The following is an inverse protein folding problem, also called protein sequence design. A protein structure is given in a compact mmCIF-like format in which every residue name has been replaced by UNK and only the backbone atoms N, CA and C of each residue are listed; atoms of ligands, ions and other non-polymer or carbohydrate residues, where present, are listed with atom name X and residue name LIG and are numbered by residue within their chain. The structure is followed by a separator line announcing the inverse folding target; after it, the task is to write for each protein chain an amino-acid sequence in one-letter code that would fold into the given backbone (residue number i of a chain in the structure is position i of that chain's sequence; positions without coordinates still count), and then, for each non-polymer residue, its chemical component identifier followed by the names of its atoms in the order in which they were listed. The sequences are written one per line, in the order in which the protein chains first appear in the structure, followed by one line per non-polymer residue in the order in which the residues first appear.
data_IF_278940117065
#
_entry.id   IF_278940117065
#
_cell.length_a   1.000
_cell.length_b   1.000
_cell.length_c   1.000
_cell.angle_alpha   90.00
_cell.angle_beta   90.00
_cell.angle_gamma   90.00
#
_symmetry.space_group_name_H-M   'P 1'
#
loop_
_entity.id
_entity.type
_entity.pdbx_description
1 polymer ?
#
# COMPACT_ATOMS: atom_id res chain seq x y z
N UNK A 1 17.83 -13.95 -19.47
CA UNK A 1 18.84 -14.79 -19.70
C UNK A 1 18.18 -14.63 -18.37
N UNK A 2 17.96 -16.37 -18.05
CA UNK A 2 17.82 -17.06 -16.59
C UNK A 2 19.38 -17.60 -16.38
N UNK A 3 19.68 -16.88 -15.20
CA UNK A 3 21.03 -17.78 -14.30
C UNK A 3 20.87 -18.93 -13.34
N UNK A 4 21.00 -19.63 -13.71
CA UNK A 4 20.47 -21.19 -12.34
C UNK A 4 21.90 -20.88 -11.86
N UNK A 5 21.97 -20.59 -10.20
CA UNK A 5 22.53 -20.07 -9.61
C UNK A 5 23.73 -20.99 -9.32
N UNK A 6 23.85 -21.61 -10.02
CA UNK A 6 26.00 -22.25 -9.88
C UNK A 6 26.00 -22.49 -11.06
N UNK A 7 25.38 -23.11 -12.70
CA UNK A 7 25.88 -23.71 -13.54
C UNK A 7 26.78 -22.73 -14.37
N UNK A 8 26.94 -21.78 -13.91
CA UNK A 8 27.61 -20.51 -15.46
C UNK A 8 28.75 -20.32 -14.71
N UNK A 9 28.77 -20.34 -13.26
CA UNK A 9 30.38 -19.97 -12.86
C UNK A 9 31.21 -21.42 -12.88
N UNK A 10 30.83 -22.56 -12.84
CA UNK A 10 31.79 -23.68 -12.80
C UNK A 10 32.36 -24.21 -13.41
N UNK A 11 33.56 -24.21 -13.58
CA UNK A 11 34.67 -24.93 -14.77
C UNK A 11 33.98 -26.23 -15.51
N UNK A 12 34.40 -26.36 -16.32
CA UNK A 12 34.19 -27.72 -17.42
C UNK A 12 33.90 -29.14 -16.70
N UNK A 13 35.30 -29.29 -16.12
CA UNK A 13 35.37 -30.45 -14.80
C UNK A 13 34.53 -30.78 -14.27
N UNK A 14 33.57 -29.90 -13.94
CA UNK A 14 32.57 -29.84 -12.50
C UNK A 14 31.53 -30.35 -12.77
N UNK A 15 31.22 -30.30 -14.34
CA UNK A 15 29.99 -30.76 -15.18
C UNK A 15 29.40 -32.14 -14.98
N UNK A 16 30.79 -33.36 -14.47
CA UNK A 16 30.36 -34.57 -14.14
C UNK A 16 30.26 -34.81 -12.74
N UNK A 17 29.86 -33.82 -11.81
CA UNK A 17 29.78 -34.08 -10.48
C UNK A 17 28.55 -33.69 -10.31
N UNK A 18 27.12 -33.33 -11.15
CA UNK A 18 25.87 -32.74 -10.84
C UNK A 18 25.20 -33.21 -9.76
N UNK A 19 25.76 -34.15 -9.15
CA UNK A 19 25.03 -34.41 -7.73
C UNK A 19 25.53 -32.98 -6.47
N UNK A 20 26.40 -32.40 -6.80
CA UNK A 20 27.16 -31.51 -6.01
C UNK A 20 27.15 -30.12 -6.22
N UNK A 21 26.94 -29.89 -7.55
CA UNK A 21 26.32 -28.47 -7.74
C UNK A 21 24.75 -28.44 -7.61
N UNK A 22 24.11 -29.51 -7.68
CA UNK A 22 22.37 -29.38 -7.48
C UNK A 22 22.32 -29.82 -5.50
N UNK A 23 23.36 -29.88 -5.30
CA UNK A 23 23.45 -29.89 -4.15
C UNK A 23 23.82 -28.75 -3.10
N UNK A 24 24.63 -28.12 -3.81
CA UNK A 24 24.99 -26.72 -3.77
C UNK A 24 23.57 -25.67 -3.76
N UNK A 25 23.19 -25.49 -5.15
CA UNK A 25 22.29 -24.74 -5.49
C UNK A 25 21.07 -25.21 -4.60
N UNK A 26 20.46 -26.49 -3.95
CA UNK A 26 19.64 -26.41 -3.34
C UNK A 26 19.84 -25.92 -1.67
N UNK A 27 21.48 -25.27 -1.41
CA UNK A 27 21.53 -25.04 -0.28
C UNK A 27 21.61 -23.45 -0.47
N UNK A 28 22.19 -23.51 -1.31
CA UNK A 28 22.22 -21.60 -1.95
C UNK A 28 20.48 -20.90 -2.40
N UNK A 29 19.91 -21.82 -3.25
CA UNK A 29 18.47 -21.10 -3.45
C UNK A 29 17.56 -21.22 -2.25
N UNK A 30 17.26 -19.88 -1.88
CA UNK A 30 16.35 -20.29 -0.73
C UNK A 30 14.78 -20.56 -1.19
N UNK A 31 14.43 -21.63 0.42
CA UNK A 31 13.34 -22.17 -0.11
C UNK A 31 12.24 -21.31 0.25
N UNK A 32 12.34 -20.13 0.95
CA UNK A 32 10.92 -19.45 1.23
C UNK A 32 11.92 -17.24 1.24
N UNK A 33 11.36 -16.69 1.08
CA UNK A 33 11.55 -15.02 0.91
C UNK A 33 11.92 -14.53 2.31
N UNK A 34 11.41 -15.34 3.26
CA UNK A 34 11.38 -14.89 4.37
C UNK A 34 12.26 -13.76 5.46
N UNK A 35 13.61 -14.56 4.97
CA UNK A 35 14.85 -13.50 5.66
C UNK A 35 14.67 -12.76 4.73
N UNK A 36 14.98 -12.30 3.87
CA UNK A 36 14.97 -11.47 2.58
C UNK A 36 14.16 -10.48 2.85
N UNK A 37 12.51 -10.78 3.38
CA UNK A 37 11.74 -9.93 3.47
C UNK A 37 11.93 -9.29 4.68
N UNK A 38 12.26 -10.35 5.81
CA UNK A 38 12.38 -9.36 7.01
C UNK A 38 13.48 -8.22 7.32
N UNK A 39 14.48 -8.32 6.36
CA UNK A 39 15.94 -7.40 6.17
C UNK A 39 15.82 -6.35 5.32
N UNK A 40 14.72 -5.96 4.31
CA UNK A 40 14.24 -5.91 3.35
C UNK A 40 15.36 -5.68 2.29
N UNK A 41 15.79 -6.83 2.00
CA UNK A 41 16.87 -7.57 0.69
C UNK A 41 16.57 -7.05 -0.34
N UNK A 42 15.63 -6.38 -1.40
CA UNK A 42 14.64 -6.36 -2.63
C UNK A 42 15.94 -7.29 -3.37
N UNK A 43 17.34 -6.98 -3.61
CA UNK A 43 17.70 -7.84 -4.50
C UNK A 43 17.36 -9.38 -4.53
N UNK A 44 17.81 -9.81 -3.32
CA UNK A 44 17.39 -10.92 -3.27
C UNK A 44 15.62 -11.65 -3.84
N UNK A 45 14.96 -10.33 -3.35
CA UNK A 45 13.03 -11.03 -3.50
C UNK A 45 13.21 -10.64 -5.66
N UNK A 46 13.82 -9.81 -5.92
CA UNK A 46 13.43 -9.71 -7.14
C UNK A 46 14.40 -10.98 -8.05
N UNK A 47 15.73 -11.57 -7.30
CA UNK A 47 16.37 -12.54 -7.90
C UNK A 47 14.79 -13.75 -8.10
N UNK A 48 14.12 -13.60 -6.75
CA UNK A 48 13.72 -15.10 -6.98
C UNK A 48 11.92 -15.07 -6.56
N UNK A 49 11.44 -14.06 -7.82
CA UNK A 49 10.40 -13.79 -6.86
C UNK A 49 9.25 -14.78 -7.25
N UNK A 50 9.73 -16.20 -7.60
CA UNK A 50 8.58 -17.47 -7.53
C UNK A 50 8.61 -17.75 -6.42
N UNK A 51 9.43 -17.35 -5.20
CA UNK A 51 9.68 -18.10 -3.80
C UNK A 51 8.23 -17.20 -3.11
N UNK A 52 7.92 -18.30 -1.84
CA UNK A 52 6.62 -17.90 -0.76
C UNK A 52 7.46 -17.25 -0.17
N UNK A 53 6.57 -16.38 0.49
CA UNK A 53 7.12 -15.70 2.10
C UNK A 53 5.69 -16.04 2.92
N UNK A 54 6.02 -15.91 4.42
CA UNK A 54 5.20 -16.27 5.51
C UNK A 54 4.52 -15.04 5.96
N UNK A 55 3.91 -14.34 6.51
CA UNK A 55 3.20 -13.55 6.82
C UNK A 55 3.96 -12.61 7.85
N UNK A 56 4.46 -13.72 8.99
CA UNK A 56 5.13 -13.12 9.66
C UNK A 56 6.31 -12.51 9.11
N UNK A 57 7.19 -13.09 8.45
CA UNK A 57 8.24 -12.48 7.78
C UNK A 57 8.10 -11.25 6.86
N UNK A 58 6.69 -10.69 6.54
CA UNK A 58 5.81 -9.82 5.86
C UNK A 58 5.68 -9.22 6.92
N UNK A 59 5.86 -8.93 8.41
CA UNK A 59 5.31 -8.17 9.25
C UNK A 59 6.03 -7.42 9.81
N UNK A 60 7.60 -8.64 10.01
CA UNK A 60 8.55 -8.38 10.80
C UNK A 60 8.99 -7.20 9.74
N UNK A 61 8.90 -7.28 7.86
CA UNK A 61 9.62 -5.96 7.48
C UNK A 61 8.35 -4.36 7.35
N UNK A 62 7.45 -5.30 7.68
CA UNK A 62 6.57 -3.26 8.49
C UNK A 62 7.11 -3.06 9.48
N UNK A 63 7.61 -3.90 10.91
CA UNK A 63 8.01 -3.36 12.41
C UNK A 63 9.24 -2.92 12.10
N UNK A 64 10.14 -3.62 11.27
CA UNK A 64 11.75 -3.19 10.71
C UNK A 64 11.41 -1.54 9.90
N UNK A 65 9.74 -1.45 9.40
CA UNK A 65 9.63 0.13 8.30
C UNK A 65 10.64 -0.17 7.04
N UNK A 66 10.48 -1.79 6.29
CA UNK A 66 11.17 -1.88 4.99
C UNK A 66 10.25 -1.53 3.88
N UNK A 67 9.69 -0.26 3.50
CA UNK A 67 8.36 0.22 3.12
C UNK A 67 8.81 -0.39 1.54
N UNK A 68 9.71 -0.20 0.75
CA UNK A 68 10.48 -0.93 -0.40
C UNK A 68 10.12 -2.21 -0.51
N UNK A 69 10.25 -2.69 0.44
CA UNK A 69 9.82 -4.44 0.42
C UNK A 69 8.19 -4.56 0.19
N UNK A 70 7.50 -3.95 1.26
CA UNK A 70 6.23 -3.61 1.12
C UNK A 70 5.79 -3.69 0.04
N UNK A 71 6.19 -2.68 -0.92
CA UNK A 71 5.89 -2.26 -2.09
C UNK A 71 6.29 -2.99 -3.21
N UNK A 72 7.81 -3.78 -3.11
CA UNK A 72 7.42 -4.70 -4.11
C UNK A 72 6.43 -5.62 -3.87
N UNK A 73 6.10 -6.85 -2.64
CA UNK A 73 5.06 -7.54 -2.35
C UNK A 73 3.90 -7.00 -2.88
N UNK A 74 3.19 -5.76 -2.89
CA UNK A 74 2.18 -5.45 -3.32
C UNK A 74 2.13 -5.59 -4.92
N UNK A 75 3.29 -5.17 -5.78
CA UNK A 75 3.53 -5.37 -7.21
C UNK A 75 3.40 -6.48 -7.21
N UNK A 76 4.27 -7.51 -6.69
CA UNK A 76 4.29 -8.95 -7.23
C UNK A 76 3.13 -9.40 -6.62
N UNK A 77 2.19 -9.11 -5.97
CA UNK A 77 0.87 -9.96 -5.66
C UNK A 77 1.31 -10.87 -4.49
N UNK A 78 1.85 -10.99 -3.76
CA UNK A 78 2.44 -11.91 -2.58
C UNK A 78 1.85 -11.56 -1.41
N UNK A 79 0.65 -10.61 -1.02
CA UNK A 79 0.22 -9.81 0.54
C UNK A 79 -0.84 -11.20 0.18
N UNK A 80 -0.87 -11.80 1.64
CA UNK A 80 -2.29 -12.03 2.34
C UNK A 80 -3.26 -11.23 2.66
N UNK A 81 -4.43 -11.14 1.96
CA UNK A 81 -5.58 -10.28 2.37
C UNK A 81 -6.03 -10.25 3.96
N UNK A 82 -6.32 -9.02 4.42
CA UNK A 82 -6.58 -8.55 5.57
C UNK A 82 -5.67 -8.36 6.23
N UNK A 83 -4.25 -8.57 5.88
CA UNK A 83 -3.14 -8.49 7.29
C UNK A 83 -2.93 -7.01 7.36
N UNK A 84 -1.99 -6.65 8.37
CA UNK A 84 -1.76 -5.59 9.16
C UNK A 84 -1.00 -4.89 7.94
N UNK A 85 -0.35 -5.56 6.71
CA UNK A 85 0.76 -4.83 5.52
C UNK A 85 0.11 -4.17 4.68
N UNK A 86 -1.86 -5.38 4.26
CA UNK A 86 -2.40 -4.93 3.47
C UNK A 86 -3.05 -3.35 3.79
N UNK A 87 -3.23 -3.14 5.32
CA UNK A 87 -3.69 -1.86 5.68
C UNK A 87 -2.47 -1.20 5.87
N UNK A 88 -1.42 -0.97 6.26
CA UNK A 88 -0.40 -0.24 6.07
C UNK A 88 -0.21 0.24 4.66
N UNK A 89 0.44 -0.88 3.58
CA UNK A 89 0.16 -0.64 2.51
C UNK A 89 -0.56 0.59 2.09
N UNK A 90 -1.80 0.26 1.89
CA UNK A 90 -3.51 0.78 1.61
C UNK A 90 -2.87 2.54 1.94
N UNK A 91 -2.51 2.75 3.40
CA UNK A 91 -2.60 3.78 4.33
C UNK A 91 -1.22 4.89 2.96
N UNK A 92 0.09 3.54 3.22
CA UNK A 92 0.91 4.94 2.16
C UNK A 92 0.45 5.19 1.03
N UNK A 93 -0.06 4.03 0.34
CA UNK A 93 -0.54 4.61 -1.07
C UNK A 93 -1.49 5.56 -1.06
N UNK A 94 -2.17 5.67 0.06
CA UNK A 94 -3.55 6.87 -0.30
C UNK A 94 -2.62 7.61 0.12
N UNK A 95 -1.52 8.04 0.97
CA UNK A 95 -1.07 8.98 1.68
C UNK A 95 -0.26 10.00 0.52
N UNK A 96 0.47 9.32 -0.63
CA UNK A 96 1.01 9.28 -1.68
C UNK A 96 0.37 9.69 -2.85
N UNK A 97 -0.84 9.52 -3.04
CA UNK A 97 -1.88 9.36 -4.35
C UNK A 97 -1.88 8.64 -5.26
N UNK A 98 -1.39 7.07 -4.56
CA UNK A 98 -1.06 6.37 -5.78
C UNK A 98 -2.21 5.65 -5.97
N UNK A 99 -3.39 6.22 -6.71
CA UNK A 99 -4.86 5.62 -6.93
C UNK A 99 -4.53 4.17 -7.46
N UNK A 100 -3.91 3.81 -8.54
CA UNK A 100 -4.08 2.49 -9.23
C UNK A 100 -3.47 1.30 -8.33
N UNK A 101 -2.45 1.62 -7.17
CA UNK A 101 -2.03 1.23 -5.95
C UNK A 101 -3.60 0.65 -5.21
N UNK A 102 -3.92 1.85 -4.67
CA UNK A 102 -5.23 1.77 -3.96
C UNK A 102 -6.35 1.25 -4.68
N UNK A 103 -6.50 0.79 -5.75
CA UNK A 103 -7.41 0.01 -6.22
C UNK A 103 -7.32 -1.18 -6.28
N UNK A 104 -6.31 -1.79 -6.58
CA UNK A 104 -5.47 -3.53 -6.52
C UNK A 104 -5.78 -3.69 -4.96
N UNK A 105 -5.39 -2.60 -4.24
CA UNK A 105 -5.58 -3.07 -2.36
C UNK A 105 -6.43 -2.98 -1.92
N UNK A 106 -7.78 -2.80 -2.67
CA UNK A 106 -9.11 -2.26 -1.44
C UNK A 106 -9.91 -3.75 -1.83
N UNK A 107 -9.54 -4.53 -2.50
CA UNK A 107 -10.09 -5.86 -2.38
C UNK A 107 -9.65 -6.81 -1.60
N UNK A 108 -8.52 -6.33 -0.70
CA UNK A 108 -8.23 -7.30 0.62
C UNK A 108 -7.96 -6.39 1.65
N UNK A 109 -8.77 -5.37 1.39
CA UNK A 109 -8.35 -4.68 3.12
C UNK A 109 -9.98 -4.82 3.48
N UNK A 110 -9.59 -4.27 5.43
CA UNK A 110 -10.69 -4.14 6.22
C UNK A 110 -11.28 -3.02 5.79
N UNK A 111 -12.68 -2.59 6.39
CA UNK A 111 -13.29 -1.40 6.07
C UNK A 111 -12.58 -0.37 7.31
N UNK A 112 -12.38 -0.76 8.35
CA UNK A 112 -11.24 0.41 9.13
C UNK A 112 -9.96 0.36 8.30
N UNK A 113 -9.34 -0.70 7.69
CA UNK A 113 -8.62 0.02 6.77
C UNK A 113 -9.08 0.86 5.67
N UNK A 114 -10.16 1.01 5.07
CA UNK A 114 -10.23 2.07 4.26
C UNK A 114 -10.66 3.02 4.95
N UNK A 115 -11.55 3.32 5.83
CA UNK A 115 -12.16 4.24 6.41
C UNK A 115 -10.10 5.21 7.14
N UNK A 116 -9.47 4.71 7.47
CA UNK A 116 -8.19 4.89 7.88
C UNK A 116 -7.48 5.61 6.45
N UNK A 117 -7.21 5.04 5.50
CA UNK A 117 -6.73 5.46 4.34
C UNK A 117 -7.44 7.08 3.82
N UNK A 118 -9.01 6.68 3.52
CA UNK A 118 -9.65 7.89 3.61
C UNK A 118 -9.16 8.91 4.01
N UNK A 119 -9.29 8.75 5.44
CA UNK A 119 -9.42 10.19 6.07
C UNK A 119 -7.57 10.51 6.22
N UNK A 120 -6.67 9.57 5.87
CA UNK A 120 -5.39 10.03 5.21
C UNK A 120 -4.70 10.79 3.89
N UNK A 121 -5.78 10.24 2.88
CA UNK A 121 -5.90 10.34 1.83
C UNK A 121 -6.45 12.47 1.42
N UNK A 122 -7.63 12.21 2.19
CA UNK A 122 -8.27 13.66 2.73
C UNK A 122 -7.30 14.85 3.11
N UNK A 123 -5.93 14.21 4.45
CA UNK A 123 -5.34 14.77 4.63
C UNK A 123 -4.41 15.60 4.12
N UNK A 124 -4.18 14.95 3.17
CA UNK A 124 -3.09 14.82 1.89
C UNK A 124 -3.17 15.47 0.65
N UNK A 125 -4.54 15.77 0.47
CA UNK A 125 -5.48 16.78 -0.11
C UNK A 125 -5.25 15.40 -1.98
N UNK A 126 -5.30 13.73 -1.65
CA UNK A 126 -5.20 13.10 -2.61
C UNK A 126 -6.88 13.29 -3.21
N UNK A 127 -7.36 14.26 -3.81
CA UNK A 127 -8.83 14.15 -4.18
C UNK A 127 -8.68 12.82 -4.72
N UNK A 128 -8.51 12.53 -6.26
CA UNK A 128 -8.91 11.25 -6.97
C UNK A 128 -8.35 10.00 -5.94
N UNK A 129 -7.87 9.51 -4.82
CA UNK A 129 -7.87 9.01 -4.24
C UNK A 129 -8.98 8.69 -3.32
N UNK A 130 -9.36 9.66 -2.59
CA UNK A 130 -10.83 10.34 -1.92
C UNK A 130 -11.78 9.78 -2.27
N UNK A 131 -12.05 10.06 -3.71
CA UNK A 131 -13.08 9.54 -4.78
C UNK A 131 -13.21 7.82 -4.92
N UNK A 132 -11.91 7.36 -4.92
CA UNK A 132 -11.84 5.74 -5.22
C UNK A 132 -12.36 5.09 -4.00
N UNK A 133 -11.79 5.81 -2.95
CA UNK A 133 -12.03 4.94 -1.44
C UNK A 133 -13.64 5.74 -1.38
N UNK A 134 -14.09 6.98 -1.39
CA UNK A 134 -15.36 6.88 -0.93
C UNK A 134 -16.32 5.73 -0.97
N UNK A 135 -16.27 5.59 -3.08
CA UNK A 135 -16.67 4.26 -3.24
C UNK A 135 -17.34 2.93 -2.43
N UNK A 136 -16.03 2.75 -2.24
CA UNK A 136 -15.93 1.90 -0.68
C UNK A 136 -15.99 1.93 0.58
N UNK A 137 -16.23 3.28 1.06
CA UNK A 137 -16.45 3.44 2.39
C UNK A 137 -17.82 3.03 2.92
N UNK A 138 -17.73 2.92 4.21
CA UNK A 138 -19.30 2.71 4.76
C UNK A 138 -19.22 4.33 4.92
N UNK A 139 -21.09 4.49 4.44
CA UNK A 139 -21.51 5.74 4.48
C UNK A 139 -21.82 5.94 6.14
N UNK A 140 -21.50 7.11 6.70
CA UNK A 140 -21.40 7.47 8.04
C UNK A 140 -20.49 7.54 8.55
N UNK A 141 -19.42 7.21 8.14
CA UNK A 141 -18.01 6.93 8.68
C UNK A 141 -17.28 8.68 9.03
N UNK A 142 -17.27 8.66 10.59
CA UNK A 142 -16.71 10.08 11.41
C UNK A 142 -15.20 10.66 10.01
N UNK A 143 -14.91 10.15 8.98
CA UNK A 143 -13.54 10.55 8.51
C UNK A 143 -14.40 10.98 7.56
N UNK A 144 -16.02 10.96 7.26
CA UNK A 144 -16.21 11.63 6.21
C UNK A 144 -16.52 12.85 6.26
N UNK A 145 -16.94 13.37 7.59
CA UNK A 145 -17.35 14.93 7.96
C UNK A 145 -16.01 15.36 8.23
N UNK A 146 -14.52 15.03 8.25
CA UNK A 146 -13.59 15.33 8.35
C UNK A 146 -13.18 15.83 6.82
N UNK A 147 -13.36 14.26 5.74
CA UNK A 147 -12.88 15.28 5.12
C UNK A 147 -13.70 15.77 3.91
N UNK A 148 -14.90 16.38 4.07
CA UNK A 148 -16.04 17.22 3.59
C UNK A 148 -15.43 18.52 4.21
N UNK A 149 -14.82 18.76 5.75
CA UNK A 149 -14.41 20.33 5.85
C UNK A 149 -13.43 20.73 5.68
N UNK A 150 -12.18 19.13 5.15
CA UNK A 150 -10.77 19.84 4.13
C UNK A 150 -11.18 20.32 2.99
N UNK A 151 -12.12 19.87 1.93
CA UNK A 151 -12.64 19.86 0.90
C UNK A 151 -13.30 21.26 0.53
N UNK A 152 -14.15 21.26 1.64
CA UNK A 152 -14.87 22.77 1.62
C UNK A 152 -13.33 23.93 1.78
N UNK A 153 -12.73 23.62 2.75
CA UNK A 153 -11.57 24.84 3.22
C UNK A 153 -10.79 25.14 1.74
N UNK A 154 -10.75 23.95 0.98
CA UNK A 154 -9.78 24.23 -0.31
C UNK A 154 -10.32 24.76 -1.44
N UNK A 155 -11.81 24.96 -1.30
CA UNK A 155 -12.48 25.13 -2.71
C UNK A 155 -12.67 23.83 -3.57
N UNK A 156 -11.89 22.26 -2.86
CA UNK A 156 -12.64 21.52 -3.84
C UNK A 156 -14.22 21.05 -4.12
N UNK A 157 -14.35 21.67 -5.09
CA UNK A 157 -15.86 21.64 -5.44
C UNK A 157 -16.52 20.10 -5.62
N UNK A 158 -15.90 19.32 -6.71
CA UNK A 158 -16.41 17.86 -6.75
C UNK A 158 -16.25 16.61 -5.82
N UNK A 159 -15.24 17.03 -4.90
CA UNK A 159 -15.13 16.46 -3.69
C UNK A 159 -16.41 16.49 -3.06
N UNK A 160 -16.77 17.85 -2.54
CA UNK A 160 -17.48 18.57 -1.51
C UNK A 160 -19.10 18.17 -2.20
N UNK A 161 -18.77 17.84 -3.56
CA UNK A 161 -20.20 17.34 -4.20
C UNK A 161 -20.67 15.69 -3.95
N UNK A 162 -19.29 14.97 -4.35
CA UNK A 162 -19.39 13.63 -3.73
C UNK A 162 -19.13 13.22 -1.94
N UNK A 163 -19.01 13.93 -1.19
CA UNK A 163 -19.15 13.50 0.00
C UNK A 163 -20.53 14.27 0.81
N UNK A 164 -20.82 15.68 0.58
CA UNK A 164 -21.87 15.96 1.29
C UNK A 164 -23.40 15.08 1.55
N UNK A 165 -23.56 14.53 0.41
CA UNK A 165 -24.62 13.32 0.34
C UNK A 165 -25.01 12.38 1.78
N UNK A 166 -23.11 11.86 1.94
CA UNK A 166 -23.42 10.66 2.88
C UNK A 166 -22.76 11.70 4.10
N UNK A 167 -23.03 12.74 4.55
CA UNK A 167 -22.29 13.52 5.67
C UNK A 167 -23.53 13.92 6.61
N UNK A 168 -23.50 13.52 7.80
CA UNK A 168 -25.08 14.51 8.16
C UNK A 168 -24.51 15.84 8.64
N UNK A 169 -26.32 16.48 9.16
CA UNK A 169 -26.42 18.16 8.91
C UNK A 169 -25.26 18.82 9.68
N UNK A 170 -25.00 18.04 10.86
CA UNK A 170 -23.53 18.58 11.61
C UNK A 170 -22.15 18.94 10.96
N UNK A 171 -21.73 18.09 10.14
CA UNK A 171 -20.66 17.85 9.41
C UNK A 171 -21.34 18.83 8.36
N UNK A 172 -21.89 18.85 7.27
CA UNK A 172 -22.11 20.10 6.67
C UNK A 172 -22.03 21.03 6.86
N UNK A 173 -22.82 21.24 8.09
CA UNK A 173 -22.73 23.09 9.09
C UNK A 173 -21.07 23.51 9.16
N UNK A 174 -20.69 22.62 9.51
CA UNK A 174 -19.02 22.77 10.32
C UNK A 174 -18.36 23.24 8.80
N UNK A 175 -18.46 22.16 7.89
CA UNK A 175 -17.87 22.71 6.35
C UNK A 175 -18.34 23.66 6.08
N UNK A 176 -19.37 24.15 5.62
CA UNK A 176 -19.76 25.69 5.47
C UNK A 176 -18.91 26.65 6.19
N UNK A 177 -18.90 26.37 7.09
CA UNK A 177 -18.46 27.42 8.57
C UNK A 177 -16.93 27.61 8.02
N UNK A 178 -16.18 26.38 7.87
CA UNK A 178 -14.70 26.65 7.64
C UNK A 178 -14.52 27.64 6.13
N UNK A 179 -15.30 26.98 5.19
CA UNK A 179 -15.12 27.50 3.55
C UNK A 179 -15.34 29.08 3.94
N UNK A 180 -16.20 29.52 4.78
CA UNK A 180 -16.62 31.27 4.80
C UNK A 180 -15.34 32.04 4.66
N UNK A 181 -14.30 30.91 6.17
CA UNK A 181 -13.54 31.80 7.20
C UNK A 181 -12.32 31.52 6.21
N UNK A 182 -12.40 30.38 5.30
CA UNK A 182 -11.28 30.76 4.67
C UNK A 182 -10.89 30.99 3.17
N UNK A 183 -12.32 31.82 2.53
CA UNK A 183 -12.79 32.36 1.67
C UNK A 183 -12.35 34.35 1.92
N UNK A 184 -12.71 34.70 3.22
CA UNK A 184 -11.72 35.63 4.02
C UNK A 184 -11.06 35.64 3.82
N UNK A 185 -10.01 35.00 4.03
CA UNK A 185 -8.92 35.11 4.35
C UNK A 185 -7.96 35.43 3.17
N UNK A 186 -8.40 34.97 1.73
CA UNK A 186 -8.13 34.87 0.58
C UNK A 186 -8.08 36.31 -0.34
N UNK A 187 -8.87 37.07 0.46
CA UNK A 187 -9.51 38.37 -0.19
C UNK A 187 -8.29 39.97 0.48
N UNK A 188 -7.28 39.23 1.43
CA UNK A 188 -6.09 40.47 1.99
C UNK A 188 -4.88 40.41 0.78
#
# INVERSE_FOLDING_TARGET
MSLTCVEVSLHSSVKGLEHVYTAVNAYLIPLTLDGAVRNGCLGVLERFKTKSCTTDAMDAALDNYHYSTIQWLVINNKLVPKSLIVNEALKCAAEQGKSEAVEHLLAHCSDEAVERAFKYAARKEKWQVVEILYRKCTHGCAALGDALKIAASKGERDVVELLWRGCDEKDVARSLKSAAVEGQMGYG
#
